data_IF_554870185163
#
_entry.id   IF_554870185163
#
_cell.length_a   1.000
_cell.length_b   1.000
_cell.length_c   1.000
_cell.angle_alpha   90.00
_cell.angle_beta   90.00
_cell.angle_gamma   90.00
#
_symmetry.space_group_name_H-M   'P 1'
#
loop_
_entity.id
_entity.type
_entity.pdbx_description
1 polymer ?
#
# COMPACT_ATOMS: atom_id res chain seq x y z
N UNK A 1 2.52 33.61 -8.06
CA UNK A 1 2.00 34.83 -9.00
C UNK A 1 1.80 34.65 -10.37
N UNK A 2 0.58 34.73 -10.62
CA UNK A 2 -0.02 34.27 -12.19
C UNK A 2 0.87 35.28 -12.98
N UNK A 3 1.36 34.91 -14.22
CA UNK A 3 2.42 36.11 -15.21
C UNK A 3 0.88 37.22 -16.25
N UNK A 4 0.73 37.70 -15.90
CA UNK A 4 -0.20 38.58 -16.89
C UNK A 4 -0.16 38.44 -18.40
N UNK A 5 -0.54 37.77 -19.48
CA UNK A 5 -0.19 37.53 -21.04
C UNK A 5 -0.39 38.93 -21.03
N UNK A 6 1.03 39.74 -21.35
CA UNK A 6 0.98 41.04 -22.43
C UNK A 6 1.92 41.12 -23.20
N UNK A 7 2.25 41.73 -24.19
CA UNK A 7 3.21 42.12 -25.71
C UNK A 7 2.35 41.05 -27.12
N UNK A 8 3.80 40.78 -27.96
CA UNK A 8 3.30 40.35 -28.26
C UNK A 8 2.54 38.73 -28.80
N UNK A 9 2.43 38.21 -29.53
CA UNK A 9 1.23 36.64 -29.40
C UNK A 9 2.47 35.88 -28.78
N UNK A 10 4.11 35.91 -29.50
CA UNK A 10 4.80 35.06 -28.89
C UNK A 10 5.13 35.37 -27.44
N UNK A 11 5.04 36.33 -26.39
CA UNK A 11 5.78 36.44 -25.26
C UNK A 11 4.26 35.72 -24.70
N UNK A 12 2.88 36.31 -24.83
CA UNK A 12 1.99 36.03 -24.27
C UNK A 12 1.31 34.78 -24.02
N UNK A 13 1.48 33.60 -25.51
CA UNK A 13 1.78 31.89 -25.90
C UNK A 13 3.35 31.84 -24.56
N UNK A 14 4.01 32.15 -24.38
CA UNK A 14 4.81 31.70 -23.27
C UNK A 14 4.36 31.76 -21.78
N UNK A 15 4.04 33.31 -21.92
CA UNK A 15 3.28 33.16 -20.70
C UNK A 15 1.91 32.15 -19.95
N UNK A 16 1.13 32.18 -20.74
CA UNK A 16 -0.06 31.45 -20.53
C UNK A 16 0.61 30.04 -20.20
N UNK A 17 2.14 29.21 -21.30
CA UNK A 17 2.58 27.99 -21.15
C UNK A 17 3.30 27.92 -19.86
N UNK A 18 4.09 28.89 -19.40
CA UNK A 18 4.52 28.48 -17.72
C UNK A 18 3.33 29.01 -17.06
N UNK A 19 2.09 29.59 -16.83
CA UNK A 19 1.27 29.44 -15.75
C UNK A 19 0.60 28.37 -16.02
N UNK A 20 0.22 27.85 -17.18
CA UNK A 20 0.17 26.00 -16.80
C UNK A 20 1.15 25.17 -16.21
N UNK A 21 2.41 25.32 -16.29
CA UNK A 21 3.58 24.62 -15.95
C UNK A 21 3.06 24.64 -14.07
N UNK A 22 3.06 25.81 -14.12
CA UNK A 22 3.19 26.79 -12.34
C UNK A 22 2.24 26.51 -11.77
N UNK A 23 0.68 25.81 -12.58
CA UNK A 23 -0.39 25.06 -11.90
C UNK A 23 -0.51 24.18 -12.18
N UNK A 24 0.76 23.20 -12.78
CA UNK A 24 0.47 21.48 -12.66
C UNK A 24 1.53 21.62 -11.55
N UNK A 25 2.50 22.15 -11.42
CA UNK A 25 3.49 22.01 -10.43
C UNK A 25 2.61 22.19 -8.97
N UNK A 26 2.14 23.29 -8.84
CA UNK A 26 1.16 23.62 -7.47
C UNK A 26 0.33 22.37 -7.59
N UNK A 27 -0.11 21.43 -8.18
CA UNK A 27 -0.98 20.44 -7.94
C UNK A 27 -0.17 19.51 -7.52
N UNK A 28 0.83 19.38 -8.16
CA UNK A 28 1.41 17.73 -7.81
C UNK A 28 2.24 18.25 -6.65
N UNK A 29 2.94 19.17 -6.02
CA UNK A 29 3.02 19.87 -5.02
C UNK A 29 1.98 19.44 -3.68
N UNK A 30 0.74 20.25 -4.06
CA UNK A 30 -0.42 19.64 -3.21
C UNK A 30 -0.58 18.13 -2.84
N UNK A 31 -0.92 17.80 -3.88
CA UNK A 31 -0.98 16.21 -3.65
C UNK A 31 -0.43 15.53 -2.94
N UNK A 32 1.48 16.01 -3.13
CA UNK A 32 2.50 14.99 -2.50
C UNK A 32 2.53 15.56 -0.63
N UNK A 33 1.90 16.68 -0.68
CA UNK A 33 1.54 17.45 0.92
C UNK A 33 0.64 16.41 1.54
N UNK A 34 -0.40 16.39 0.82
CA UNK A 34 -1.71 15.36 1.34
C UNK A 34 -1.40 14.07 1.30
N UNK A 35 -0.65 13.77 0.62
CA UNK A 35 -0.37 12.20 0.65
C UNK A 35 0.35 11.96 1.70
N UNK A 36 1.59 12.97 1.99
CA UNK A 36 2.50 12.91 3.47
C UNK A 36 1.99 13.03 4.46
N UNK A 37 0.58 13.38 4.64
CA UNK A 37 0.04 14.18 5.77
C UNK A 37 -0.75 12.34 6.36
N UNK A 38 -1.81 11.98 5.12
CA UNK A 38 -2.46 10.94 4.97
C UNK A 38 -1.74 9.67 5.57
N UNK A 39 -0.17 9.46 5.08
CA UNK A 39 0.41 8.77 5.59
C UNK A 39 1.30 8.82 7.26
N UNK A 40 0.98 10.58 7.45
CA UNK A 40 1.82 10.25 8.61
C UNK A 40 0.08 10.22 9.86
N UNK A 41 -0.97 10.40 9.62
CA UNK A 41 -2.13 10.12 10.12
C UNK A 41 -2.00 8.38 9.80
N UNK A 42 -2.27 7.66 9.42
CA UNK A 42 -2.11 6.04 9.52
C UNK A 42 -0.78 5.24 9.99
N UNK A 43 0.27 6.00 10.18
CA UNK A 43 1.07 5.61 10.90
C UNK A 43 0.69 5.72 12.44
N UNK A 44 0.75 7.16 12.46
CA UNK A 44 0.16 7.23 14.23
C UNK A 44 -0.68 6.72 14.94
N UNK A 45 -1.69 6.01 14.12
CA UNK A 45 -2.74 5.23 14.71
C UNK A 45 -2.02 4.01 15.87
N UNK A 46 -1.43 2.95 14.92
CA UNK A 46 -0.82 2.28 15.23
C UNK A 46 0.19 2.12 16.16
N UNK A 47 1.02 2.82 15.90
CA UNK A 47 2.06 3.68 17.01
C UNK A 47 1.52 3.67 18.09
N UNK A 48 0.59 4.86 18.22
CA UNK A 48 -0.45 4.98 19.54
C UNK A 48 -0.84 3.79 20.08
N UNK A 49 -1.22 2.93 19.56
CA UNK A 49 -1.50 1.44 20.18
C UNK A 49 -0.57 0.93 20.86
N UNK A 50 -0.03 0.63 20.33
CA UNK A 50 1.67 -0.08 20.06
C UNK A 50 2.37 0.57 22.05
N UNK A 51 2.32 1.81 21.61
CA UNK A 51 2.91 2.59 22.80
C UNK A 51 2.21 2.75 24.23
N UNK A 52 0.83 2.64 24.26
CA UNK A 52 -0.29 2.57 25.25
C UNK A 52 -0.13 1.44 25.79
N UNK A 53 0.08 0.37 24.88
CA UNK A 53 -0.10 -1.19 25.44
C UNK A 53 1.42 -1.42 25.95
N UNK A 54 2.41 -1.10 25.47
CA UNK A 54 3.97 -0.88 26.35
C UNK A 54 3.66 -0.32 27.24
N UNK A 55 3.21 1.42 27.89
CA UNK A 55 3.06 1.96 28.88
C UNK A 55 2.11 1.24 30.15
N UNK A 56 0.86 0.62 29.63
CA UNK A 56 0.38 -0.39 30.49
C UNK A 56 0.97 -1.64 30.99
N UNK A 57 2.01 -2.48 30.33
CA UNK A 57 3.10 -3.33 30.54
C UNK A 57 3.98 -2.86 31.96
N UNK A 58 4.31 -1.61 31.57
CA UNK A 58 5.39 -0.80 32.30
C UNK A 58 5.16 -0.69 33.78
N UNK A 59 3.59 -0.33 33.81
CA UNK A 59 2.89 0.22 34.98
C UNK A 59 2.22 -0.97 35.83
N UNK A 60 2.72 -2.10 35.23
CA UNK A 60 2.11 -3.12 36.14
C UNK A 60 0.70 -3.17 36.22
N UNK A 61 -0.12 -2.58 35.34
CA UNK A 61 -1.59 -2.17 35.00
C UNK A 61 -2.31 -3.58 34.43
N UNK A 62 -2.23 -4.18 33.61
CA UNK A 62 -2.43 -5.51 33.13
C UNK A 62 -2.27 -6.64 33.79
N UNK A 63 -3.70 -7.22 34.17
CA UNK A 63 -3.71 -8.66 34.50
C UNK A 63 -3.00 -10.19 33.93
N UNK A 64 -2.52 -10.92 34.84
CA UNK A 64 -2.22 -11.99 33.81
C UNK A 64 -3.18 -12.34 32.54
N UNK A 65 -4.26 -12.57 32.88
CA UNK A 65 -5.20 -13.04 31.40
C UNK A 65 -5.19 -12.16 30.29
N UNK A 66 -5.06 -10.92 30.40
CA UNK A 66 -4.53 -9.91 29.64
C UNK A 66 -3.06 -9.90 28.61
N UNK A 67 -2.35 -10.13 29.12
CA UNK A 67 -0.82 -10.50 28.46
C UNK A 67 -0.98 -10.75 26.92
N UNK A 68 -1.55 -11.91 27.21
CA UNK A 68 -1.41 -12.80 25.88
C UNK A 68 -2.41 -11.97 25.09
N UNK A 69 -3.46 -11.31 24.83
CA UNK A 69 -4.19 -10.26 24.18
C UNK A 69 -3.59 -9.00 23.73
N UNK A 70 -3.16 -8.30 24.93
CA UNK A 70 -1.94 -7.35 24.55
C UNK A 70 -0.84 -7.51 24.30
N UNK A 71 0.03 -8.60 23.99
CA UNK A 71 0.88 -9.08 22.90
C UNK A 71 0.38 -8.98 21.74
N UNK A 72 -0.69 -10.06 21.54
CA UNK A 72 -0.85 -10.21 20.20
C UNK A 72 -1.28 -8.84 19.24
N UNK A 73 -2.53 -8.10 20.35
CA UNK A 73 -2.30 -6.70 19.09
C UNK A 73 -1.21 -5.48 19.34
N UNK A 74 -0.06 -6.01 20.10
CA UNK A 74 0.93 -5.14 19.38
C UNK A 74 1.54 -6.26 18.24
N UNK A 75 1.62 -7.14 18.13
CA UNK A 75 2.30 -7.80 17.33
C UNK A 75 1.35 -8.01 15.86
N UNK A 76 0.42 -7.35 15.66
CA UNK A 76 -0.43 -6.94 15.03
C UNK A 76 -0.78 -5.44 14.26
N UNK A 77 -0.68 -4.80 15.48
CA UNK A 77 -0.09 -3.23 14.81
C UNK A 77 1.45 -2.92 14.28
N UNK A 78 2.31 -3.65 15.06
CA UNK A 78 3.97 -3.73 14.59
C UNK A 78 3.44 -3.90 12.68
N UNK A 79 2.89 -5.26 12.57
CA UNK A 79 2.83 -6.40 11.36
C UNK A 79 1.86 -4.97 10.69
N UNK A 80 1.05 -4.43 10.73
CA UNK A 80 0.23 -3.28 10.27
C UNK A 80 1.15 -2.27 9.57
N UNK A 81 1.82 -1.75 10.48
CA UNK A 81 3.07 -0.35 10.58
C UNK A 81 3.86 -1.15 9.55
N UNK A 82 5.05 -2.42 9.51
CA UNK A 82 5.46 -3.21 8.16
C UNK A 82 5.02 -2.77 7.00
N UNK A 83 4.01 -3.54 6.88
CA UNK A 83 3.09 -3.53 5.43
C UNK A 83 3.28 -1.55 4.94
N UNK A 84 2.93 -1.09 5.80
CA UNK A 84 2.43 0.50 5.24
C UNK A 84 4.11 0.79 5.00
N UNK A 85 4.76 0.66 5.71
CA UNK A 85 6.54 0.95 5.06
C UNK A 85 7.24 0.41 3.85
N UNK A 86 6.21 -1.03 3.90
CA UNK A 86 6.67 -1.46 2.53
C UNK A 86 6.20 -0.86 1.61
N UNK A 87 4.99 -0.48 1.57
CA UNK A 87 3.89 -0.12 0.61
C UNK A 87 4.26 0.86 0.60
N UNK A 88 4.61 2.19 1.33
CA UNK A 88 5.53 3.27 0.58
C UNK A 88 6.76 3.44 -0.07
N UNK A 89 7.82 2.55 0.35
CA UNK A 89 8.89 1.96 -0.30
C UNK A 89 8.96 1.61 -1.66
N UNK A 90 7.66 0.93 -2.11
CA UNK A 90 7.06 0.29 -3.63
C UNK A 90 6.56 1.59 -4.27
N UNK A 91 6.00 2.44 -3.41
CA UNK A 91 5.81 3.84 -4.31
C UNK A 91 6.48 4.97 -4.68
N UNK A 92 7.56 4.94 -3.99
CA UNK A 92 8.69 5.63 -3.84
C UNK A 92 9.69 4.86 -5.20
N UNK A 93 9.64 2.96 -5.05
CA UNK A 93 10.40 2.83 -6.44
C UNK A 93 9.53 3.27 -7.25
N UNK A 94 7.87 3.10 -7.72
CA UNK A 94 7.20 3.11 -8.67
C UNK A 94 7.82 4.73 -9.30
N UNK A 95 8.02 5.63 -8.67
CA UNK A 95 8.69 7.02 -9.17
C UNK A 95 9.66 7.24 -9.75
N UNK A 96 10.65 6.18 -9.50
CA UNK A 96 12.08 6.49 -10.15
C UNK A 96 11.72 5.64 -11.32
N UNK A 97 13.27 6.01 -11.97
CA UNK A 97 13.14 5.67 -13.44
C UNK A 97 13.62 4.05 -13.73
N UNK A 98 13.93 3.42 -12.20
CA UNK A 98 14.46 1.95 -12.20
C UNK A 98 14.00 1.20 -11.79
N UNK A 99 12.05 1.55 -12.32
CA UNK A 99 11.10 0.62 -11.54
C UNK A 99 11.22 -0.69 -12.78
N UNK A 100 11.80 -2.18 -12.50
CA UNK A 100 12.11 -2.53 -14.10
C UNK A 100 10.53 -3.49 -13.33
N UNK A 101 9.69 -4.28 -14.46
CA UNK A 101 9.13 -4.98 -14.19
C UNK A 101 9.11 -6.38 -15.00
N UNK A 102 9.63 -7.49 -14.38
CA UNK A 102 10.16 -8.95 -15.33
C UNK A 102 9.28 -9.63 -15.97
N UNK A 103 8.61 -9.36 -16.64
CA UNK A 103 7.41 -9.75 -17.51
C UNK A 103 8.40 -11.08 -18.28
N UNK A 104 7.40 -11.99 -17.77
CA UNK A 104 7.80 -13.58 -18.01
C UNK A 104 6.47 -14.19 -18.92
N UNK A 105 6.59 -15.41 -19.30
CA UNK A 105 5.30 -16.01 -19.62
C UNK A 105 4.97 -16.97 -18.56
N UNK A 106 4.14 -17.00 -17.93
CA UNK A 106 2.88 -17.73 -16.49
C UNK A 106 2.43 -17.53 -16.68
N UNK A 107 2.06 -18.82 -16.26
CA UNK A 107 0.56 -20.11 -15.72
C UNK A 107 0.57 -19.42 -14.30
N UNK A 108 -0.76 -18.62 -14.55
CA UNK A 108 -1.43 -17.70 -13.41
C UNK A 108 -1.84 -18.93 -12.35
N UNK A 109 -2.14 -19.82 -12.83
CA UNK A 109 -2.74 -21.33 -11.97
C UNK A 109 -1.94 -21.29 -10.94
N UNK A 110 -0.76 -21.53 -11.28
CA UNK A 110 0.34 -21.67 -9.76
C UNK A 110 0.45 -20.90 -9.10
N UNK A 111 0.65 -19.42 -9.54
CA UNK A 111 0.84 -18.29 -8.65
C UNK A 111 -1.08 -18.64 -7.71
N UNK A 112 -1.85 -18.45 -8.37
CA UNK A 112 -3.53 -18.13 -7.74
C UNK A 112 -3.16 -19.48 -6.51
N UNK A 113 -2.68 -20.85 -7.23
CA UNK A 113 -2.72 -22.24 -6.07
C UNK A 113 -1.86 -21.81 -4.79
N UNK A 114 -0.99 -21.14 -5.00
CA UNK A 114 0.05 -20.87 -3.98
C UNK A 114 -0.60 -19.58 -2.81
N UNK A 115 -1.20 -18.70 -3.80
CA UNK A 115 -1.79 -17.44 -2.93
C UNK A 115 -2.83 -18.74 -2.12
N UNK A 116 -3.93 -19.06 -2.36
CA UNK A 116 -4.81 -19.62 -2.24
C UNK A 116 -4.47 -20.89 -0.88
N UNK A 117 -3.08 -21.09 -0.88
CA UNK A 117 -2.47 -22.37 -0.07
C UNK A 117 -2.89 -21.29 1.04
N UNK A 118 -1.74 -19.97 0.97
CA UNK A 118 -1.57 -19.04 1.88
C UNK A 118 -2.45 -18.72 2.38
N UNK A 119 -3.23 -18.37 2.19
CA UNK A 119 -4.93 -17.72 2.40
C UNK A 119 -5.68 -18.35 3.18
N UNK A 120 -5.86 -19.72 2.91
CA UNK A 120 -7.06 -20.31 3.57
C UNK A 120 -7.17 -20.69 5.19
N UNK A 121 -5.66 -20.62 5.72
CA UNK A 121 -5.51 -20.79 7.08
C UNK A 121 -5.85 -19.76 7.81
N UNK A 122 -5.70 -18.28 6.91
CA UNK A 122 -6.06 -17.21 7.40
C UNK A 122 -7.65 -16.92 7.40
N UNK A 123 -8.17 -17.24 6.21
CA UNK A 123 -9.86 -17.60 6.12
C UNK A 123 -10.62 -18.44 7.08
N UNK A 124 -9.85 -19.50 7.27
CA UNK A 124 -10.86 -20.50 8.07
C UNK A 124 -10.80 -20.13 9.64
N UNK A 125 -9.91 -18.85 9.91
CA UNK A 125 -9.69 -18.13 11.35
C UNK A 125 -10.71 -17.43 11.40
N UNK A 126 -10.95 -17.12 10.28
CA UNK A 126 -12.10 -15.46 10.28
C UNK A 126 -13.23 -16.25 9.86
N UNK A 127 -13.64 -17.49 9.57
CA UNK A 127 -14.68 -17.96 9.33
C UNK A 127 -15.16 -17.53 7.82
N UNK A 128 -14.50 -17.36 6.74
CA UNK A 128 -14.71 -16.85 5.64
C UNK A 128 -13.98 -18.19 4.52
N UNK A 129 -15.25 -18.75 4.03
CA UNK A 129 -14.95 -19.67 2.65
C UNK A 129 -14.35 -18.99 1.42
N UNK A 130 -13.19 -19.61 1.18
CA UNK A 130 -11.95 -19.43 0.10
C UNK A 130 -11.99 -20.39 -0.88
N UNK A 131 -12.82 -19.76 -2.35
CA UNK A 131 -13.21 -20.60 -3.31
C UNK A 131 -12.22 -20.50 -4.26
N UNK A 132 -11.33 -21.33 -4.96
CA UNK A 132 -10.55 -21.29 -5.90
C UNK A 132 -10.95 -22.04 -7.40
N UNK A 133 -11.48 -21.20 -8.15
CA UNK A 133 -12.26 -21.76 -9.47
C UNK A 133 -10.89 -22.41 -10.22
N UNK A 134 -11.18 -24.15 -10.31
CA UNK A 134 -10.16 -24.93 -10.86
C UNK A 134 -10.29 -24.38 -12.40
N UNK A 135 -9.05 -24.22 -13.14
CA UNK A 135 -8.76 -23.90 -14.78
C UNK A 135 -8.61 -25.25 -15.62
N UNK A 136 -9.50 -25.74 -16.59
CA UNK A 136 -9.45 -27.02 -16.91
C UNK A 136 -7.82 -26.97 -17.77
N UNK A 137 -7.60 -25.67 -18.12
CA UNK A 137 -5.88 -25.45 -18.66
C UNK A 137 -5.24 -24.77 -18.56
N UNK A 138 -3.64 -24.61 -18.40
CA UNK A 138 -3.05 -23.41 -18.33
C UNK A 138 -3.31 -22.42 -18.93
N UNK A 139 -2.85 -21.32 -18.01
CA UNK A 139 -3.32 -19.86 -18.01
C UNK A 139 -2.65 -19.26 -18.13
N UNK A 140 -1.65 -19.04 -19.38
CA UNK A 140 -0.62 -18.43 -19.63
C UNK A 140 -0.74 -16.80 -19.94
N UNK A 141 0.05 -15.88 -19.19
CA UNK A 141 -0.03 -14.85 -19.32
C UNK A 141 1.58 -14.18 -19.40
N UNK A 142 1.42 -13.04 -20.08
CA UNK A 142 3.07 -12.17 -19.50
C UNK A 142 2.70 -11.31 -18.84
N UNK A 143 3.49 -11.11 -17.41
CA UNK A 143 3.35 -10.61 -16.51
C UNK A 143 4.96 -10.82 -15.70
N UNK A 144 5.10 -9.83 -14.51
CA UNK A 144 6.11 -10.14 -13.60
C UNK A 144 5.04 -10.91 -12.72
N UNK A 145 5.92 -12.20 -12.07
CA UNK A 145 4.73 -13.14 -11.21
C UNK A 145 4.90 -12.55 -10.40
N UNK A 146 6.06 -12.18 -8.84
CA UNK A 146 5.91 -11.54 -8.27
C UNK A 146 5.24 -10.68 -8.32
N UNK A 147 5.05 -9.46 -9.01
CA UNK A 147 4.11 -8.03 -9.27
C UNK A 147 2.39 -8.89 -8.78
N UNK A 148 2.14 -9.72 -9.63
CA UNK A 148 0.93 -10.47 -9.32
C UNK A 148 0.34 -10.75 -8.28
N UNK A 149 1.53 -12.17 -7.28
CA UNK A 149 1.28 -12.00 -6.32
C UNK A 149 1.05 -11.10 -5.47
N UNK A 150 1.83 -10.12 -4.94
CA UNK A 150 1.69 -8.92 -4.28
C UNK A 150 0.37 -8.78 -4.55
N UNK A 151 -0.01 -8.15 -5.92
CA UNK A 151 -1.50 -7.76 -6.12
C UNK A 151 -2.91 -8.58 -5.36
N UNK A 152 -2.42 -9.90 -5.48
CA UNK A 152 -3.76 -10.67 -5.21
C UNK A 152 -3.13 -11.05 -3.53
N UNK A 153 -2.02 -10.39 -2.60
CA UNK A 153 -2.09 -10.35 -1.48
C UNK A 153 -2.70 -9.45 -0.89
N UNK A 154 -2.67 -8.69 -1.77
CA UNK A 154 -3.27 -7.19 -1.24
C UNK A 154 -4.97 -7.19 -1.62
N UNK A 155 -5.17 -7.46 -2.45
CA UNK A 155 -6.76 -7.80 -2.80
C UNK A 155 -7.65 -9.02 -1.64
N UNK A 156 -6.75 -9.80 -1.44
CA UNK A 156 -7.29 -10.88 -0.46
C UNK A 156 -7.21 -10.02 1.08
N UNK A 157 -6.24 -9.24 1.46
CA UNK A 157 -6.04 -8.61 2.54
C UNK A 157 -7.44 -8.08 2.40
N UNK A 158 -7.39 -6.94 1.66
CA UNK A 158 -8.97 -5.63 1.79
C UNK A 158 -9.77 -6.76 1.40
N UNK A 159 -9.70 -8.09 1.45
CA UNK A 159 -11.65 -8.48 0.97
C UNK A 159 -11.55 -9.38 2.54
N UNK A 160 -10.46 -9.55 3.59
CA UNK A 160 -10.66 -9.78 4.97
C UNK A 160 -10.68 -9.08 6.17
N UNK A 161 -10.40 -7.81 5.60
CA UNK A 161 -10.72 -6.27 6.47
C UNK A 161 -12.47 -6.31 6.33
#
# INVERSE_FOLDING_TARGET
>A
ERLTPRGPAEVADIAEALNALNAALATSEGRQREFLLSVSHELRTPLTAIRGYAEALNDDILDPEELTSVGATIGHEASRLDRLVHDLLDLARLGAADFHVNAADVDVREILTEAAEVWRTRCDRDGVTLTLAEAARPVHVHVDAMRLRQIIDNLMENALR
#
